data_IF_123521360605
#
_entry.id   IF_123521360605
#
_cell.length_a   1.000
_cell.length_b   1.000
_cell.length_c   1.000
_cell.angle_alpha   90.00
_cell.angle_beta   90.00
_cell.angle_gamma   90.00
#
_symmetry.space_group_name_H-M   'P 1'
#
loop_
_entity.id
_entity.type
_entity.pdbx_description
1 polymer ?
#
# COMPACT_ATOMS: atom_id res chain seq x y z
N UNK A 1 12.87 17.48 -3.60
CA UNK A 1 11.55 16.66 -3.05
C UNK A 1 11.93 15.85 -2.20
N UNK A 2 11.65 15.73 -1.13
CA UNK A 2 12.19 14.85 -0.13
C UNK A 2 11.34 13.50 -0.58
N UNK A 3 12.00 12.40 -0.87
CA UNK A 3 10.92 11.32 -1.19
C UNK A 3 10.82 10.40 0.14
N UNK A 4 9.83 10.68 1.33
CA UNK A 4 9.32 10.72 2.70
C UNK A 4 9.36 9.26 1.79
N UNK A 5 10.11 8.47 2.69
CA UNK A 5 10.36 7.17 3.49
C UNK A 5 9.02 6.64 3.79
N UNK A 6 7.80 6.23 3.12
CA UNK A 6 6.96 5.54 3.75
C UNK A 6 7.30 4.27 4.90
N UNK A 7 7.21 4.85 6.40
CA UNK A 7 7.84 4.07 7.43
C UNK A 7 7.09 2.63 6.83
N UNK A 8 6.92 1.13 6.74
CA UNK A 8 6.46 0.49 7.26
C UNK A 8 7.08 -0.67 8.52
N UNK A 9 6.95 -1.10 8.96
CA UNK A 9 7.74 -1.83 10.68
C UNK A 9 7.94 -3.35 9.48
N UNK A 10 9.32 -3.04 10.10
CA UNK A 10 10.25 -4.45 9.19
C UNK A 10 10.51 -5.56 10.44
N UNK A 11 10.25 -5.17 11.99
CA UNK A 11 10.24 -6.16 12.88
C UNK A 11 8.54 -6.84 12.90
N UNK A 12 7.75 -6.42 11.91
CA UNK A 12 6.10 -7.36 11.75
C UNK A 12 6.63 -8.09 10.81
N UNK A 13 7.19 -7.79 9.72
CA UNK A 13 7.90 -8.60 8.54
C UNK A 13 8.49 -9.89 9.32
N UNK A 14 9.80 -9.21 9.73
CA UNK A 14 10.34 -10.52 10.69
C UNK A 14 9.72 -11.10 11.70
N UNK A 15 8.70 -10.66 12.55
CA UNK A 15 7.33 -11.73 13.25
C UNK A 15 6.68 -12.84 12.39
N UNK A 16 5.98 -12.11 11.17
CA UNK A 16 5.49 -13.26 10.51
C UNK A 16 6.50 -14.12 10.12
N UNK A 17 7.74 -14.08 9.20
CA UNK A 17 8.77 -14.65 9.21
C UNK A 17 9.25 -15.88 10.05
N UNK A 18 9.15 -15.60 11.69
CA UNK A 18 9.47 -16.43 12.71
C UNK A 18 8.18 -17.05 12.75
N UNK A 19 7.02 -16.97 12.72
CA UNK A 19 5.83 -17.61 12.89
C UNK A 19 5.38 -18.72 11.50
N UNK A 20 6.65 -19.00 10.78
CA UNK A 20 6.74 -19.76 9.88
C UNK A 20 6.08 -19.21 8.61
N UNK A 21 5.58 -18.03 8.15
CA UNK A 21 5.25 -17.75 7.17
C UNK A 21 6.33 -17.15 5.75
N UNK A 22 5.82 -18.12 4.50
CA UNK A 22 6.94 -17.51 3.46
C UNK A 22 6.54 -16.08 3.12
N UNK A 23 7.68 -15.10 3.64
CA UNK A 23 7.19 -13.91 3.08
C UNK A 23 7.55 -13.92 1.91
N UNK A 24 8.21 -14.68 1.19
CA UNK A 24 7.90 -14.47 -0.25
C UNK A 24 7.01 -15.05 -0.87
N UNK A 25 5.98 -16.13 -0.94
CA UNK A 25 4.74 -16.15 -1.01
C UNK A 25 3.40 -15.06 -0.49
N UNK A 26 4.01 -14.59 0.79
CA UNK A 26 3.04 -13.95 1.22
C UNK A 26 3.12 -12.35 0.29
N UNK A 27 4.26 -11.59 -0.01
CA UNK A 27 4.64 -10.46 -0.06
C UNK A 27 3.89 -10.77 -2.25
N UNK A 28 4.77 -11.35 -2.70
CA UNK A 28 3.97 -11.87 -4.10
C UNK A 28 2.63 -11.69 -3.80
N UNK A 29 1.75 -12.19 -3.28
CA UNK A 29 -0.04 -12.48 -3.11
C UNK A 29 -0.32 -11.00 -2.92
N UNK A 30 0.41 -9.96 -1.83
CA UNK A 30 0.27 -8.99 -1.30
C UNK A 30 0.55 -8.00 -2.78
N UNK A 31 1.75 -7.96 -3.23
CA UNK A 31 1.83 -6.92 -4.88
C UNK A 31 1.18 -7.76 -5.61
N UNK A 32 0.35 -8.78 -5.72
CA UNK A 32 -0.88 -8.38 -6.84
C UNK A 32 -2.31 -7.82 -6.01
N UNK A 33 -2.52 -8.04 -4.92
CA UNK A 33 -3.50 -7.18 -4.65
C UNK A 33 -3.56 -6.04 -4.30
N UNK A 34 -2.77 -5.63 -4.46
CA UNK A 34 -1.85 -3.79 -4.26
C UNK A 34 -2.21 -3.45 -6.11
N UNK A 35 -1.67 -4.13 -6.92
CA UNK A 35 -2.04 -4.01 -8.44
C UNK A 35 -3.37 -3.88 -8.42
N UNK A 36 -4.33 -5.04 -7.91
CA UNK A 36 -5.69 -4.73 -8.16
C UNK A 36 -6.19 -4.27 -7.91
N UNK A 37 -6.10 -3.35 -6.44
CA UNK A 37 -6.91 -2.40 -5.66
C UNK A 37 -6.19 -1.15 -5.99
N UNK A 38 -5.25 -0.85 -6.94
CA UNK A 38 -4.61 0.53 -7.76
C UNK A 38 -5.37 0.57 -9.31
N UNK A 39 -5.34 -0.94 -9.80
CA UNK A 39 -6.44 -0.53 -11.02
C UNK A 39 -7.52 -0.62 -10.76
N UNK A 40 -8.39 -0.98 -9.59
CA UNK A 40 -9.62 -0.77 -9.60
C UNK A 40 -10.23 1.32 -8.95
N UNK A 41 -8.84 2.07 -8.02
CA UNK A 41 -8.81 3.04 -8.09
C UNK A 41 -8.98 3.58 -9.09
N UNK A 42 -8.13 3.63 -9.98
CA UNK A 42 -7.39 4.15 -11.08
C UNK A 42 -9.14 3.99 -12.12
N UNK A 43 -9.76 3.10 -12.20
CA UNK A 43 -10.89 2.98 -13.17
C UNK A 43 -11.92 4.21 -12.81
N UNK A 44 -11.85 3.70 -11.29
CA UNK A 44 -12.69 5.04 -10.66
C UNK A 44 -12.73 6.59 -10.73
N UNK A 45 -11.57 7.01 -10.85
CA UNK A 45 -11.25 8.42 -11.50
C UNK A 45 -11.95 8.37 -13.21
N UNK A 46 -12.11 7.51 -13.82
CA UNK A 46 -12.73 7.85 -15.19
C UNK A 46 -14.25 7.80 -15.14
N UNK A 47 -14.90 7.45 -14.14
CA UNK A 47 -16.25 7.00 -13.76
C UNK A 47 -16.26 7.46 -12.37
N UNK A 48 -17.28 8.15 -11.99
CA UNK A 48 -17.42 8.90 -10.66
C UNK A 48 -18.48 8.19 -9.99
N UNK A 49 -17.86 6.73 -9.30
CA UNK A 49 -18.69 6.42 -8.24
C UNK A 49 -18.23 6.33 -7.18
N UNK A 50 -18.38 7.11 -5.97
CA UNK A 50 -18.29 7.72 -4.58
C UNK A 50 -18.36 6.33 -3.74
N UNK A 51 -19.46 5.66 -3.93
CA UNK A 51 -19.31 4.60 -3.44
C UNK A 51 -18.26 3.11 -3.35
N UNK A 52 -17.89 3.45 -4.66
CA UNK A 52 -16.96 2.51 -5.16
C UNK A 52 -15.36 2.87 -4.69
N UNK A 53 -15.66 4.16 -4.81
CA UNK A 53 -14.24 5.34 -4.86
C UNK A 53 -13.82 4.76 -2.55
N UNK A 54 -15.09 4.69 -2.15
CA UNK A 54 -14.92 4.44 -0.79
C UNK A 54 -14.16 3.17 0.01
N UNK A 55 -15.19 2.29 -0.79
CA UNK A 55 -15.04 0.73 -0.66
C UNK A 55 -13.36 0.65 -1.27
N UNK A 56 -13.03 1.14 -2.47
CA UNK A 56 -11.25 0.61 -2.51
C UNK A 56 -10.32 1.68 -1.86
N UNK A 57 -10.85 2.59 -1.72
CA UNK A 57 -9.79 3.52 -0.32
C UNK A 57 -9.85 2.63 0.84
N UNK A 58 -10.97 1.96 1.23
CA UNK A 58 -11.30 1.17 2.93
C UNK A 58 -10.25 -0.38 2.21
N UNK A 59 -10.58 -0.71 1.16
CA UNK A 59 -9.49 -2.28 0.95
C UNK A 59 -8.11 -1.82 0.98
N UNK A 60 -8.02 -0.86 0.15
CA UNK A 60 -6.41 -0.50 0.25
C UNK A 60 -5.54 -0.53 1.81
N UNK A 61 -6.54 0.60 2.26
CA UNK A 61 -6.35 1.25 3.66
C UNK A 61 -5.80 -0.62 4.85
N UNK A 62 -6.88 -1.70 4.62
CA UNK A 62 -6.46 -3.26 4.91
C UNK A 62 -5.33 -3.85 3.96
N UNK A 63 -5.42 -3.88 3.27
CA UNK A 63 -4.08 -4.43 2.68
C UNK A 63 -2.75 -3.45 3.05
N UNK A 64 -2.43 -2.56 2.50
CA UNK A 64 -1.15 -1.42 3.30
C UNK A 64 -1.20 -2.29 4.64
N UNK A 65 -2.30 -2.05 5.44
CA UNK A 65 -1.72 -2.84 6.80
C UNK A 65 -1.41 -4.12 7.12
N UNK A 66 -1.90 -4.87 6.20
CA UNK A 66 -0.76 -6.16 6.21
C UNK A 66 0.88 -6.13 6.06
N UNK A 67 1.81 -5.08 6.04
CA UNK A 67 3.33 -5.07 6.10
C UNK A 67 3.12 -4.02 7.14
N UNK A 68 2.13 -3.41 8.10
CA UNK A 68 2.86 -2.78 9.19
C UNK A 68 2.86 -0.92 8.66
N UNK A 69 2.34 -0.91 7.07
CA UNK A 69 2.08 0.68 6.66
C UNK A 69 1.42 1.36 7.48
N UNK A 70 2.03 1.85 9.08
CA UNK A 70 -0.06 2.32 9.68
C UNK A 70 0.13 3.57 9.49
N UNK A 71 0.42 4.63 9.02
CA UNK A 71 0.74 5.83 8.24
C UNK A 71 -0.02 6.17 7.17
N UNK A 72 -0.10 5.55 6.27
CA UNK A 72 -0.51 5.19 5.01
C UNK A 72 -2.37 4.53 5.39
N UNK A 73 -2.43 3.27 6.46
CA UNK A 73 -3.26 2.70 6.48
C UNK A 73 -4.01 4.04 6.99
N UNK A 74 -4.13 4.69 8.25
CA UNK A 74 -4.45 5.96 8.42
C UNK A 74 -4.96 6.71 7.79
N UNK A 75 -4.22 7.46 6.97
CA UNK A 75 -4.45 8.53 5.93
C UNK A 75 -5.58 7.66 4.57
N UNK A 76 -5.43 6.22 4.06
CA UNK A 76 -6.47 6.03 3.10
C UNK A 76 -7.66 5.62 3.96
N UNK A 77 -7.34 5.36 5.74
CA UNK A 77 -8.86 5.02 6.21
C UNK A 77 -9.32 6.20 6.01
N UNK A 78 -9.07 7.22 6.56
CA UNK A 78 -9.61 9.39 6.78
C UNK A 78 -10.03 9.58 5.56
N UNK A 79 -9.26 9.09 4.35
CA UNK A 79 -9.43 9.60 3.09
C UNK A 79 -11.14 8.41 2.85
N UNK A 80 -11.08 7.51 3.26
CA UNK A 80 -12.67 6.15 2.88
C UNK A 80 -13.63 6.83 3.50
N UNK A 81 -12.92 7.73 5.29
CA UNK A 81 -14.49 8.17 5.59
C UNK A 81 -14.77 9.21 5.20
N UNK A 82 -13.90 10.52 4.69
CA UNK A 82 -13.87 11.98 4.50
C UNK A 82 -14.77 12.06 3.05
N UNK A 83 -15.79 12.69 1.96
CA UNK A 83 -16.22 12.52 1.20
C UNK A 83 -15.07 13.01 0.06
N UNK A 84 -14.54 11.75 -0.56
CA UNK A 84 -13.51 11.63 -1.58
C UNK A 84 -13.24 12.70 -2.76
N UNK A 85 -14.51 13.30 -3.14
CA UNK A 85 -15.18 13.52 -4.02
C UNK A 85 -14.33 15.59 -3.75
N UNK A 86 -13.83 15.99 -3.04
CA UNK A 86 -13.32 17.01 -2.48
C UNK A 86 -11.70 17.17 -2.47
N UNK A 87 -11.09 15.96 -2.95
CA UNK A 87 -9.44 16.06 -2.90
C UNK A 87 -9.01 15.25 -3.72
N UNK A 88 -8.54 15.22 -5.06
CA UNK A 88 -8.52 14.60 -6.15
C UNK A 88 -7.03 14.17 -5.64
N UNK A 89 -6.79 15.43 -5.45
CA UNK A 89 -4.70 15.59 -5.27
C UNK A 89 -4.79 14.96 -4.19
N UNK A 90 -4.99 14.80 -3.14
CA UNK A 90 -5.20 14.01 -1.94
C UNK A 90 -4.97 12.48 -2.26
N UNK A 91 -6.21 12.00 -3.12
CA UNK A 91 -5.84 10.33 -3.66
C UNK A 91 -5.12 10.52 -4.29
N UNK A 92 -4.12 10.95 -5.50
CA UNK A 92 -2.78 10.86 -6.06
C UNK A 92 -1.76 11.07 -5.29
N UNK A 93 -1.76 11.78 -4.24
CA UNK A 93 -0.53 11.54 -2.81
C UNK A 93 -0.45 10.31 -2.32
N UNK A 94 -1.74 9.51 -1.91
CA UNK A 94 -2.33 8.38 -1.86
C UNK A 94 -1.71 7.33 -2.21
N UNK A 95 -1.98 7.14 -3.71
CA UNK A 95 -1.64 6.39 -4.88
C UNK A 95 0.02 6.17 -5.08
N UNK A 96 0.41 7.52 -4.90
CA UNK A 96 1.84 7.54 -4.93
C UNK A 96 2.60 6.92 -3.84
N UNK A 97 2.21 7.07 -3.06
CA UNK A 97 2.53 6.82 -1.34
C UNK A 97 2.56 5.09 -1.49
N UNK A 98 1.04 4.63 -1.85
CA UNK A 98 0.94 3.32 -2.42
C UNK A 98 1.94 2.71 -3.03
N UNK A 99 2.08 3.28 -4.26
CA UNK A 99 3.67 2.89 -5.02
C UNK A 99 4.68 2.68 -4.39
N UNK A 100 5.50 3.45 -3.77
CA UNK A 100 6.19 3.83 -2.88
C UNK A 100 6.79 2.84 -2.00
N UNK A 101 4.98 2.10 -0.93
CA UNK A 101 5.93 0.81 -0.43
C UNK A 101 5.80 -0.48 -1.42
N UNK A 102 5.33 -0.07 -2.07
CA UNK A 102 5.68 -1.55 -2.77
C UNK A 102 7.01 -1.92 -3.33
N UNK A 103 7.47 -0.43 -4.35
CA UNK A 103 9.02 -0.47 -4.32
C UNK A 103 9.82 -0.59 -3.25
N UNK A 104 9.42 -0.12 -2.18
CA UNK A 104 10.73 -0.34 -0.75
C UNK A 104 10.72 -1.84 -0.35
N UNK A 105 9.36 -2.44 -0.37
CA UNK A 105 9.08 -4.19 -0.07
C UNK A 105 9.86 -4.95 -1.27
N UNK A 106 9.44 -4.51 -2.16
CA UNK A 106 10.51 -5.73 -3.50
C UNK A 106 11.98 -5.05 -3.52
N UNK A 107 12.78 -3.96 -2.91
CA UNK A 107 14.18 -3.78 -2.30
C UNK A 107 14.21 -4.66 -0.88
N UNK A 108 13.17 -4.71 -0.30
CA UNK A 108 13.59 -5.75 1.05
C UNK A 108 13.43 -7.27 1.07
N UNK A 109 12.70 -7.73 -0.36
CA UNK A 109 12.66 -8.87 -0.58
C UNK A 109 13.35 -9.54 -1.34
N UNK A 110 14.73 -8.83 -2.12
CA UNK A 110 15.53 -9.18 -2.67
C UNK A 110 17.06 -9.87 -1.87
N UNK A 111 16.94 -11.27 -1.48
CA UNK A 111 18.04 -11.42 -0.43
C UNK A 111 19.64 -11.44 -1.73
N UNK A 112 19.73 -11.03 -3.13
CA UNK A 112 20.65 -10.61 -3.64
C UNK A 112 21.40 -9.33 -3.26
N UNK A 113 20.32 -7.90 -2.88
CA UNK A 113 21.12 -7.00 -2.47
C UNK A 113 21.95 -6.66 -1.49
N UNK A 114 22.60 -7.80 -0.91
CA UNK A 114 23.94 -8.05 -0.06
C UNK A 114 24.57 -8.96 -0.56
N UNK A 115 24.77 -8.47 -2.14
CA UNK A 115 26.41 -8.06 -2.93
C UNK A 115 26.32 -6.58 -3.57
N UNK A 116 26.59 -5.84 -3.25
CA UNK A 116 27.47 -4.53 -4.30
C UNK A 116 27.29 -3.26 -3.35
N UNK A 117 27.75 -3.27 -2.38
CA UNK A 117 28.73 -2.03 -2.16
C UNK A 117 29.41 -2.39 -0.61
#
# INVERSE_FOLDING_TARGET
>A
MSASTEPFDHSYLDALSQEGIDLNTFLRGWHYSMDEDLARLHGLREQPDIEGLRASLHRLSGTVGLVGARSLMEALQGASVTSPQYDADAIDVLVKRARNLMMQLDGAIDPHRSSVR
#
